data_IF_446783870049
#
_entry.id   IF_446783870049
#
_cell.length_a   1.000
_cell.length_b   1.000
_cell.length_c   1.000
_cell.angle_alpha   90.00
_cell.angle_beta   90.00
_cell.angle_gamma   90.00
#
_symmetry.space_group_name_H-M   'P 1'
#
loop_
_entity.id
_entity.type
_entity.pdbx_description
1 polymer ?
#
# COMPACT_ATOMS: atom_id res chain seq x y z
N UNK A 1 12.41 3.15 -19.22
CA UNK A 1 10.69 2.92 -18.45
C UNK A 1 10.87 4.11 -17.18
N UNK A 2 9.21 4.79 -17.58
CA UNK A 2 9.46 6.43 -17.12
C UNK A 2 9.66 6.02 -15.33
N UNK A 3 10.05 6.48 -14.61
CA UNK A 3 10.44 6.25 -13.09
C UNK A 3 9.05 7.23 -12.28
N UNK A 4 8.24 7.97 -12.92
CA UNK A 4 6.71 7.44 -12.32
C UNK A 4 6.15 6.28 -12.39
N UNK A 5 6.07 5.18 -13.32
CA UNK A 5 5.49 4.27 -12.98
C UNK A 5 5.96 3.47 -12.11
N UNK A 6 7.72 3.26 -11.38
CA UNK A 6 8.19 2.70 -10.71
C UNK A 6 7.59 3.42 -9.32
N UNK A 7 7.58 4.46 -9.16
CA UNK A 7 7.12 5.09 -8.28
C UNK A 7 5.64 5.09 -7.35
N UNK A 8 5.04 5.02 -8.23
CA UNK A 8 3.43 5.78 -8.08
C UNK A 8 2.48 4.60 -8.12
N UNK A 9 3.04 3.12 -8.99
CA UNK A 9 2.36 2.30 -9.25
C UNK A 9 3.00 0.56 -8.70
N UNK A 10 4.00 0.49 -9.14
CA UNK A 10 5.19 -0.79 -8.71
C UNK A 10 5.28 -0.73 -7.52
N UNK A 11 6.15 0.23 -7.13
CA UNK A 11 6.39 0.51 -5.37
C UNK A 11 4.99 0.46 -4.46
N UNK A 12 4.50 1.30 -4.52
CA UNK A 12 3.03 0.92 -3.25
C UNK A 12 2.43 -0.92 -3.59
N UNK A 13 2.56 -1.28 -4.81
CA UNK A 13 2.30 -2.84 -5.00
C UNK A 13 3.11 -3.67 -3.98
N UNK A 14 4.15 -3.27 -4.71
CA UNK A 14 5.03 -4.22 -3.76
C UNK A 14 4.67 -3.85 -1.87
N UNK A 15 4.96 -3.00 -1.63
CA UNK A 15 4.44 -2.58 0.09
C UNK A 15 3.14 -3.09 0.57
N UNK A 16 1.74 -3.44 -0.33
CA UNK A 16 0.64 -4.15 -0.09
C UNK A 16 1.01 -5.21 -0.24
N UNK A 17 1.81 -5.88 -1.25
CA UNK A 17 1.92 -7.83 -1.93
C UNK A 17 2.97 -8.34 -0.51
N UNK A 18 4.17 -7.42 0.17
CA UNK A 18 5.11 -7.97 1.53
C UNK A 18 3.56 -7.50 2.48
N UNK A 19 3.25 -6.51 2.70
CA UNK A 19 1.98 -6.74 4.15
C UNK A 19 1.22 -8.02 4.04
N UNK A 20 0.57 -8.19 2.77
CA UNK A 20 -0.49 -9.17 2.79
C UNK A 20 0.05 -10.80 3.04
N UNK A 21 1.37 -10.52 2.70
CA UNK A 21 1.93 -11.97 2.52
C UNK A 21 2.32 -12.45 3.96
N UNK A 22 2.54 -11.28 4.76
CA UNK A 22 3.06 -11.66 6.08
C UNK A 22 2.26 -11.23 7.35
N UNK A 23 1.11 -10.94 7.20
CA UNK A 23 0.40 -10.48 8.22
C UNK A 23 -1.35 -11.24 7.91
N UNK A 24 -1.35 -12.10 8.97
CA UNK A 24 -2.79 -13.20 8.72
C UNK A 24 -3.66 -12.57 9.79
N UNK A 25 -3.19 -11.85 10.51
CA UNK A 25 -4.66 -11.23 11.45
C UNK A 25 -4.90 -10.10 11.26
N UNK A 26 -6.26 -9.47 11.24
CA UNK A 26 -6.55 -8.22 10.62
C UNK A 26 -6.22 -7.33 11.91
N UNK A 27 -5.94 -7.71 13.23
CA UNK A 27 -5.69 -6.58 13.83
C UNK A 27 -4.23 -6.12 13.29
N UNK A 28 -3.11 -7.01 13.40
CA UNK A 28 -2.03 -6.35 12.59
C UNK A 28 -1.51 -5.70 11.57
N UNK A 29 -2.55 -6.19 10.62
CA UNK A 29 -2.99 -5.61 9.44
C UNK A 29 -3.76 -4.12 9.38
N UNK A 30 -4.57 -3.57 10.91
CA UNK A 30 -4.91 -2.60 11.18
C UNK A 30 -3.69 -1.35 11.64
N UNK A 31 -3.12 -2.45 12.49
CA UNK A 31 -1.72 -1.80 13.18
C UNK A 31 -0.92 -1.35 12.32
N UNK A 32 -0.64 -1.95 11.09
CA UNK A 32 0.09 -1.75 9.75
C UNK A 32 -0.07 -0.34 9.12
N UNK A 33 -1.92 -0.55 8.88
CA UNK A 33 -2.29 0.40 8.84
C UNK A 33 -1.68 2.17 9.17
N UNK A 34 -2.36 2.31 10.49
CA UNK A 34 -1.54 3.30 11.45
C UNK A 34 -0.18 3.55 11.46
N UNK A 35 0.37 2.77 11.82
CA UNK A 35 2.24 2.69 11.69
C UNK A 35 2.16 3.35 10.40
N UNK A 36 1.93 3.06 9.29
CA UNK A 36 1.87 3.93 8.25
C UNK A 36 1.37 5.32 7.77
N UNK A 37 0.60 5.68 8.30
CA UNK A 37 -0.09 6.84 8.18
C UNK A 37 0.46 7.88 9.25
N UNK A 38 1.12 6.90 10.65
CA UNK A 38 2.26 7.57 11.17
C UNK A 38 3.41 8.21 10.41
N UNK A 39 3.88 7.17 9.59
CA UNK A 39 4.99 7.37 8.93
C UNK A 39 4.58 8.65 7.52
N UNK A 40 3.88 8.47 7.23
CA UNK A 40 2.93 9.51 6.28
C UNK A 40 3.09 10.83 7.35
N UNK A 41 2.42 11.12 8.35
CA UNK A 41 2.61 12.15 9.19
C UNK A 41 3.77 13.08 9.32
N UNK A 42 5.33 11.70 9.28
CA UNK A 42 6.50 12.30 9.43
C UNK A 42 7.22 12.64 8.61
N UNK A 43 6.74 12.59 7.47
CA UNK A 43 7.05 12.33 5.83
C UNK A 43 7.86 13.56 5.57
N UNK A 44 7.65 14.84 6.12
CA UNK A 44 8.34 16.30 6.38
C UNK A 44 9.89 15.74 6.94
N UNK A 45 9.64 15.73 7.73
CA UNK A 45 10.96 15.13 8.73
C UNK A 45 11.69 14.42 8.29
N UNK A 46 11.31 13.16 7.44
CA UNK A 46 12.42 11.99 6.82
C UNK A 46 13.60 12.79 5.71
N UNK A 47 14.64 12.50 6.10
CA UNK A 47 15.58 12.23 4.80
C UNK A 47 15.19 12.68 3.71
N UNK A 48 15.59 13.00 2.41
CA UNK A 48 14.87 13.08 1.02
C UNK A 48 14.90 11.84 0.44
N UNK A 49 15.92 10.87 0.45
CA UNK A 49 16.29 9.97 -0.15
C UNK A 49 15.25 8.82 1.06
N UNK A 50 15.05 8.63 2.19
CA UNK A 50 13.93 7.52 2.18
C UNK A 50 12.48 8.22 2.05
N UNK A 51 12.35 9.95 2.26
CA UNK A 51 10.92 10.18 1.48
C UNK A 51 10.45 8.93 0.07
N UNK A 52 11.51 9.33 -0.95
CA UNK A 52 11.58 9.11 -2.12
C UNK A 52 11.49 7.30 -2.66
N UNK A 53 11.88 6.89 -1.28
CA UNK A 53 11.91 5.51 -1.70
C UNK A 53 10.59 4.58 -0.53
N UNK A 54 10.39 5.33 0.57
CA UNK A 54 9.34 4.31 1.85
C UNK A 54 8.11 5.37 1.25
N UNK A 55 8.01 6.40 1.37
CA UNK A 55 6.71 7.24 1.31
C UNK A 55 5.67 6.50 -0.17
N UNK A 56 6.01 5.95 -1.05
CA UNK A 56 5.37 4.99 -1.93
C UNK A 56 4.99 3.83 -1.49
N UNK A 57 5.80 3.27 -1.04
CA UNK A 57 5.80 1.51 -0.48
C UNK A 57 4.90 1.89 0.68
N UNK A 58 4.89 2.54 1.56
CA UNK A 58 3.85 2.74 3.06
C UNK A 58 2.24 3.56 2.41
N UNK A 59 2.16 4.08 1.25
CA UNK A 59 0.98 4.34 0.82
C UNK A 59 0.14 2.99 0.45
N UNK A 60 1.11 1.98 -0.67
CA UNK A 60 0.55 1.19 -0.86
C UNK A 60 0.39 -0.04 0.60
N UNK A 61 1.23 0.15 1.64
CA UNK A 61 0.74 -0.50 2.25
C UNK A 61 -0.64 -0.40 3.46
N UNK A 62 -0.67 0.94 3.39
CA UNK A 62 -1.89 1.53 3.86
C UNK A 62 -3.28 1.43 3.55
N UNK A 63 -3.15 1.77 1.45
CA UNK A 63 -4.15 0.96 0.84
C UNK A 63 -4.56 -0.10 1.32
N UNK A 64 -3.78 -1.43 1.20
CA UNK A 64 -3.67 -2.83 0.88
C UNK A 64 -3.98 -3.10 2.29
N UNK A 65 -3.82 -2.56 3.58
CA UNK A 65 -4.44 -2.95 5.07
C UNK A 65 -6.39 -2.33 4.96
N UNK A 66 -6.35 -1.27 4.22
CA UNK A 66 -7.70 -0.79 4.62
C UNK A 66 -8.50 -1.54 3.41
N UNK A 67 -8.14 -2.11 2.21
CA UNK A 67 -8.97 -3.02 1.61
C UNK A 67 -8.72 -4.85 2.27
N UNK A 68 -7.95 -4.94 2.83
CA UNK A 68 -7.60 -6.26 3.50
C UNK A 68 -8.15 -6.71 4.74
N UNK A 69 -8.76 -5.22 5.53
CA UNK A 69 -8.92 -5.98 6.88
C UNK A 69 -10.42 -6.41 7.07
N UNK A 70 -11.17 -6.02 6.47
CA UNK A 70 -12.68 -6.39 6.56
C UNK A 70 -12.57 -7.97 5.99
N UNK A 71 -11.97 -8.33 4.97
CA UNK A 71 -11.69 -9.43 4.91
C UNK A 71 -11.32 -10.54 5.40
N UNK A 72 -10.11 -10.22 6.06
CA UNK A 72 -9.73 -10.91 7.30
C UNK A 72 -10.50 -11.02 8.42
N UNK A 73 -11.41 -9.73 8.76
CA UNK A 73 -13.06 -9.74 9.95
C UNK A 73 -13.61 -11.15 9.35
N UNK A 74 -14.09 -10.75 8.24
CA UNK A 74 -15.56 -11.77 7.82
C UNK A 74 -14.29 -13.02 7.39
N UNK A 75 -13.19 -13.19 7.09
CA UNK A 75 -12.87 -14.49 6.63
C UNK A 75 -11.51 -14.82 6.87
N UNK A 76 -10.70 -14.64 8.05
CA UNK A 76 -9.50 -15.09 8.88
C UNK A 76 -8.51 -16.31 8.02
N UNK A 77 -8.75 -16.98 7.67
CA UNK A 77 -8.55 -18.17 7.38
C UNK A 77 -8.37 -18.19 5.44
N UNK A 78 -8.11 -17.25 4.78
CA UNK A 78 -7.98 -16.83 3.48
C UNK A 78 -6.85 -17.37 2.93
N UNK A 79 -6.54 -17.92 2.21
CA UNK A 79 -4.81 -18.40 1.69
C UNK A 79 -4.39 -16.84 1.14
N UNK A 80 -3.01 -17.51 1.06
CA UNK A 80 -1.85 -16.03 1.05
C UNK A 80 -1.62 -15.55 -0.34
N UNK A 81 -2.76 -16.60 -1.62
CA UNK A 81 -2.68 -15.77 -3.05
C UNK A 81 -3.90 -14.80 -2.85
N UNK A 82 -5.16 -14.61 -2.08
CA UNK A 82 -6.57 -14.26 -1.98
C UNK A 82 -5.70 -12.94 -0.84
N UNK A 83 -5.38 -13.21 -0.24
CA UNK A 83 -4.77 -12.09 0.96
C UNK A 83 -3.82 -11.25 -0.40
N UNK A 84 -3.10 -11.57 -1.04
CA UNK A 84 -2.34 -10.48 -2.24
C UNK A 84 -2.81 -10.03 -2.90
N UNK A 85 -4.03 -10.62 -3.66
CA UNK A 85 -4.75 -10.32 -4.75
C UNK A 85 -5.63 -9.42 -3.90
N UNK A 86 -6.21 -9.54 -3.33
CA UNK A 86 -7.56 -8.43 -1.85
C UNK A 86 -6.66 -7.24 -1.37
N UNK A 87 -5.07 -7.07 -1.72
CA UNK A 87 -4.25 -6.03 -1.26
C UNK A 87 -3.82 -5.68 -2.60
N UNK A 88 -3.15 -6.14 -3.10
CA UNK A 88 -2.71 -5.86 -4.43
C UNK A 88 -3.38 -4.89 -6.17
N UNK A 89 -4.57 -5.58 -5.42
CA UNK A 89 -5.85 -4.98 -7.07
C UNK A 89 -6.51 -3.20 -6.31
N UNK A 90 -6.43 -3.28 -5.13
CA UNK A 90 -7.44 -2.07 -5.01
C UNK A 90 -5.84 -1.22 -5.11
N UNK A 91 -4.62 -1.60 -4.38
CA UNK A 91 -3.95 -0.82 -4.69
C UNK A 91 -3.82 -0.54 -6.06
N UNK A 92 -3.20 -1.24 -7.10
CA UNK A 92 -2.86 -1.12 -8.03
C UNK A 92 -3.96 0.23 -9.25
N UNK A 93 -5.29 -0.17 -8.61
CA UNK A 93 -5.99 0.86 -8.90
C UNK A 93 -5.81 1.74 -8.62
N UNK A 94 -5.79 2.29 -7.27
CA UNK A 94 -5.46 3.82 -6.91
C UNK A 94 -4.72 4.48 -7.67
N UNK A 95 -3.49 3.98 -7.00
CA UNK A 95 -2.08 3.78 -7.66
C UNK A 95 -2.46 4.55 -8.90
N UNK A 96 -2.86 3.67 -10.08
CA UNK A 96 -2.87 3.87 -11.20
C UNK A 96 -3.98 5.35 -11.74
N UNK A 97 -4.83 5.55 -11.20
CA UNK A 97 -5.81 6.46 -11.25
C UNK A 97 -5.38 7.43 -10.88
N UNK A 98 -4.40 7.37 -9.60
CA UNK A 98 -3.53 8.53 -8.98
C UNK A 98 -2.56 9.30 -9.91
N UNK A 99 -1.62 8.31 -10.80
CA UNK A 99 -0.70 8.59 -11.85
C UNK A 99 -1.67 9.31 -12.80
N UNK A 100 -2.91 8.40 -13.54
CA UNK A 100 -3.44 9.13 -14.46
C UNK A 100 -3.37 10.69 -14.22
N UNK A 101 -4.48 10.76 -13.11
CA UNK A 101 -4.81 12.56 -12.53
C UNK A 101 -3.90 13.33 -12.47
N UNK A 102 -2.46 12.98 -12.33
CA UNK A 102 -1.44 13.96 -11.99
C UNK A 102 -0.35 13.84 -13.30
N UNK A 103 -1.12 12.98 -14.35
CA UNK A 103 -0.34 13.05 -15.85
C UNK A 103 -1.10 13.72 -16.92
N UNK A 104 -2.28 13.43 -17.00
CA UNK A 104 -3.24 14.02 -17.64
C UNK A 104 -3.58 15.59 -17.55
N UNK A 105 -3.25 15.94 -16.60
CA UNK A 105 -3.21 17.81 -16.42
C UNK A 105 -4.45 18.31 -16.02
N UNK A 106 -5.87 17.64 -15.73
CA UNK A 106 -7.03 17.94 -14.77
C UNK A 106 -7.07 18.26 -13.80
#
# INVERSE_FOLDING_TARGET
MNGLGLGFVIMPCIGATIMAALLWDWRLVVAAAFGGLGIIALGEYLPEALRVISLPIVVGVVIGAVSLTPRLFTRPSIDIWSRMLWALVPTFVISFLFLLINTSGA
#
